data_IF_194768597714
#
_entry.id   IF_194768597714
#
_cell.length_a   1.000
_cell.length_b   1.000
_cell.length_c   1.000
_cell.angle_alpha   90.00
_cell.angle_beta   90.00
_cell.angle_gamma   90.00
#
_symmetry.space_group_name_H-M   'P 1'
#
loop_
_entity.id
_entity.type
_entity.pdbx_description
1 polymer ?
#
# COMPACT_ATOMS: atom_id res chain seq x y z
N UNK A 1 -7.71 -35.92 9.66
CA UNK A 1 -8.16 -35.32 8.50
C UNK A 1 -8.08 -33.92 8.37
N UNK A 2 -6.73 -33.32 7.87
CA UNK A 2 -7.10 -32.12 7.90
C UNK A 2 -7.19 -31.31 6.70
N UNK A 3 -7.83 -30.94 6.62
CA UNK A 3 -9.10 -30.06 5.41
C UNK A 3 -8.10 -29.90 4.75
N UNK A 4 -8.24 -30.12 3.43
CA UNK A 4 -7.46 -30.08 2.24
C UNK A 4 -7.97 -28.54 1.47
N UNK A 5 -9.16 -27.78 1.87
CA UNK A 5 -9.53 -26.40 1.46
C UNK A 5 -8.23 -25.23 2.35
N UNK A 6 -7.90 -25.55 3.72
CA UNK A 6 -7.17 -24.56 3.94
C UNK A 6 -5.95 -24.77 3.76
N UNK A 7 -5.23 -25.55 3.24
CA UNK A 7 -4.28 -25.28 2.47
C UNK A 7 -3.81 -24.87 1.13
N UNK A 8 -5.29 -25.20 0.68
CA UNK A 8 -5.45 -24.69 -0.94
C UNK A 8 -5.61 -22.83 -0.79
N UNK A 9 -5.94 -22.67 -0.39
CA UNK A 9 -6.52 -21.04 0.31
C UNK A 9 -5.63 -20.42 1.14
N UNK A 10 -4.18 -21.05 1.59
CA UNK A 10 -3.16 -19.97 1.62
C UNK A 10 -2.32 -19.91 0.54
N UNK A 11 -2.18 -20.92 -0.58
CA UNK A 11 -1.63 -20.90 -1.07
C UNK A 11 -2.31 -19.94 -2.41
N UNK A 12 -3.41 -19.24 -2.55
CA UNK A 12 -3.99 -18.80 -3.44
C UNK A 12 -4.26 -17.46 -2.78
N UNK A 13 -4.62 -17.32 -1.76
CA UNK A 13 -4.60 -15.91 -0.98
C UNK A 13 -3.29 -15.11 -1.21
N UNK A 14 -2.14 -15.56 -0.74
CA UNK A 14 -0.76 -15.22 -1.27
C UNK A 14 -0.86 -13.76 -2.99
N UNK A 15 -1.60 -14.40 -4.18
CA UNK A 15 -1.61 -13.56 -5.40
C UNK A 15 -2.54 -12.56 -5.15
N UNK A 16 -3.73 -12.62 -4.37
CA UNK A 16 -4.27 -11.55 -4.50
C UNK A 16 -3.41 -10.80 -3.69
N UNK A 17 -3.30 -10.74 -2.91
CA UNK A 17 -2.71 -9.79 -1.36
C UNK A 17 -1.19 -8.92 -2.38
N UNK A 18 -0.96 -9.99 -3.31
CA UNK A 18 0.34 -9.15 -3.87
C UNK A 18 -0.53 -8.01 -5.19
N UNK A 19 -1.70 -8.88 -5.81
CA UNK A 19 -1.76 -7.90 -6.96
C UNK A 19 -2.46 -6.49 -6.04
N UNK A 20 -3.20 -6.64 -4.82
CA UNK A 20 -3.74 -5.64 -4.22
C UNK A 20 -2.50 -4.43 -3.62
N UNK A 21 -1.44 -5.23 -3.14
CA UNK A 21 -0.30 -4.45 -2.75
C UNK A 21 0.78 -3.64 -4.10
N UNK A 22 0.83 -4.43 -5.14
CA UNK A 22 1.31 -3.75 -6.26
C UNK A 22 0.24 -2.65 -6.73
N UNK A 23 -0.94 -3.03 -6.75
CA UNK A 23 -1.49 -1.69 -6.96
C UNK A 23 -1.68 -0.73 -6.37
N UNK A 24 -1.90 -0.24 -4.58
CA UNK A 24 -1.54 0.87 -3.92
C UNK A 24 -0.17 1.44 -3.74
N UNK A 25 1.10 -0.06 -4.66
CA UNK A 25 2.03 0.80 -4.50
C UNK A 25 2.09 1.38 -5.91
N UNK A 26 1.89 1.04 -7.21
CA UNK A 26 1.49 1.73 -8.33
C UNK A 26 0.56 3.42 -8.07
N UNK A 27 0.14 3.06 -7.52
CA UNK A 27 -1.25 4.83 -7.60
C UNK A 27 -0.12 5.34 -6.38
N UNK A 28 0.71 4.85 -5.47
CA UNK A 28 1.04 5.77 -4.05
C UNK A 28 2.63 6.35 -4.88
N UNK A 29 3.44 5.45 -5.65
CA UNK A 29 4.60 5.62 -7.26
C UNK A 29 4.14 6.98 -8.04
N UNK A 30 2.59 6.73 -8.50
CA UNK A 30 2.57 8.00 -9.71
C UNK A 30 1.71 8.76 -9.06
N UNK A 31 1.31 9.07 -8.01
CA UNK A 31 0.82 10.17 -7.25
C UNK A 31 2.69 10.94 -6.84
N UNK A 32 3.10 10.33 -6.42
CA UNK A 32 4.34 11.19 -6.40
C UNK A 32 5.37 11.54 -7.19
N UNK A 33 5.22 10.52 -8.65
CA UNK A 33 6.07 11.60 -9.80
C UNK A 33 5.45 12.33 -10.44
N UNK A 34 3.65 12.77 -10.36
CA UNK A 34 3.24 13.56 -10.49
C UNK A 34 3.21 14.63 -10.23
N UNK A 35 3.26 14.81 -9.06
CA UNK A 35 3.24 16.02 -8.00
C UNK A 35 5.06 16.48 -7.72
N UNK A 36 5.61 15.18 -7.67
CA UNK A 36 6.94 15.92 -7.15
C UNK A 36 7.91 16.10 -8.23
N UNK A 37 7.78 15.24 -9.55
CA UNK A 37 8.65 15.18 -10.22
C UNK A 37 8.18 15.64 -11.63
N UNK A 38 6.93 15.08 -11.83
CA UNK A 38 6.18 15.91 -13.12
C UNK A 38 5.56 17.54 -12.99
N UNK A 39 5.64 17.57 -11.78
CA UNK A 39 5.44 19.32 -11.51
C UNK A 39 3.78 19.52 -11.65
N UNK A 40 3.29 18.49 -11.31
CA UNK A 40 1.44 19.33 -11.66
C UNK A 40 0.71 19.02 -10.60
N UNK A 41 1.71 19.90 -9.56
CA UNK A 41 1.24 20.64 -7.97
C UNK A 41 -0.38 21.13 -8.29
N UNK A 42 -0.43 21.83 -9.51
CA UNK A 42 -1.58 23.40 -9.49
C UNK A 42 -2.79 22.62 -10.46
N UNK A 43 -2.60 21.20 -10.16
CA UNK A 43 -4.05 20.23 -9.95
C UNK A 43 -4.25 19.78 -9.16
N UNK A 44 -3.95 19.91 -8.00
CA UNK A 44 -4.36 19.59 -6.93
C UNK A 44 -4.54 20.24 -6.02
N UNK A 45 -5.74 20.41 -4.92
CA UNK A 45 -6.37 21.02 -3.97
C UNK A 45 -5.56 21.38 -3.05
N UNK A 46 -4.40 21.73 -2.92
CA UNK A 46 -3.50 21.31 -1.20
C UNK A 46 -4.44 22.56 -0.74
N UNK A 47 -3.51 22.41 0.44
CA UNK A 47 -3.89 23.47 1.65
C UNK A 47 -5.07 24.08 2.74
N UNK A 48 -5.83 25.11 2.54
CA UNK A 48 -7.29 24.87 3.48
C UNK A 48 -8.54 24.05 2.78
N UNK A 49 -8.68 24.33 1.64
CA UNK A 49 -9.67 23.33 0.82
C UNK A 49 -9.79 21.85 1.31
N UNK A 50 -8.46 21.32 2.15
CA UNK A 50 -8.14 19.80 2.65
C UNK A 50 -8.01 19.41 4.13
N UNK A 51 -8.77 20.86 4.76
CA UNK A 51 -7.88 20.40 5.76
C UNK A 51 -8.33 18.87 6.93
N UNK A 52 -9.16 18.37 6.34
CA UNK A 52 -9.90 17.34 6.36
C UNK A 52 -8.55 15.71 6.48
N UNK A 53 -7.85 16.22 5.57
CA UNK A 53 -6.78 15.56 5.35
C UNK A 53 -5.16 15.85 5.28
N UNK A 54 -4.64 15.74 6.53
CA UNK A 54 -3.27 15.99 7.24
C UNK A 54 -2.22 16.17 6.09
N UNK A 55 -2.12 14.98 5.15
CA UNK A 55 -1.17 14.95 4.09
C UNK A 55 -1.20 15.60 3.02
N UNK A 56 -2.57 16.33 2.82
CA UNK A 56 -2.78 17.42 1.61
C UNK A 56 -2.54 19.09 2.18
N UNK A 57 -1.83 19.23 3.13
CA UNK A 57 -1.37 20.32 3.52
C UNK A 57 -0.26 21.28 2.78
N UNK A 58 0.73 20.54 1.78
CA UNK A 58 0.80 20.88 0.74
C UNK A 58 1.80 19.89 0.02
N UNK A 59 2.10 20.10 -1.59
CA UNK A 59 2.66 19.61 -2.51
C UNK A 59 3.87 18.69 -1.44
N UNK A 60 4.43 18.93 -1.14
CA UNK A 60 5.63 18.28 -0.52
C UNK A 60 5.36 17.34 0.62
N UNK A 61 4.09 17.42 0.95
CA UNK A 61 3.92 16.54 2.23
C UNK A 61 3.00 15.44 1.60
N UNK A 62 2.30 16.20 0.48
CA UNK A 62 1.89 15.14 -0.21
C UNK A 62 2.08 14.05 -0.59
N UNK A 63 3.36 14.10 -1.31
CA UNK A 63 4.45 13.29 -2.38
C UNK A 63 5.09 12.45 -1.35
N UNK A 64 5.61 13.00 -0.34
CA UNK A 64 6.65 12.35 0.42
C UNK A 64 5.79 11.26 0.96
N UNK A 65 4.30 11.37 1.60
CA UNK A 65 3.14 10.38 2.07
C UNK A 65 2.78 9.32 1.24
N UNK A 66 2.81 9.76 -0.38
CA UNK A 66 2.21 8.93 -1.56
C UNK A 66 3.62 7.62 -1.90
N UNK A 67 4.65 8.71 -1.79
CA UNK A 67 6.22 7.63 -1.79
C UNK A 67 6.37 6.74 -0.96
N UNK A 68 5.79 6.89 0.51
CA UNK A 68 6.23 6.17 1.54
C UNK A 68 5.10 4.95 1.67
N UNK A 69 4.19 5.36 1.34
CA UNK A 69 2.77 4.18 1.34
C UNK A 69 2.96 3.46 -0.27
N UNK A 70 3.73 4.12 -0.77
CA UNK A 70 3.76 3.14 -2.75
C UNK A 70 5.22 2.25 -2.11
N UNK A 71 6.08 3.03 -1.35
CA UNK A 71 7.13 1.69 -1.10
C UNK A 71 6.84 0.58 0.33
N UNK A 72 6.58 1.37 0.72
CA UNK A 72 5.36 0.02 2.36
C UNK A 72 4.87 -1.18 1.18
N UNK A 73 3.93 -0.59 0.65
CA UNK A 73 3.34 -1.37 -0.48
C UNK A 73 3.96 -2.54 -1.35
N UNK A 74 5.11 -1.73 -1.48
CA UNK A 74 5.41 -2.30 -2.73
C UNK A 74 6.76 -3.63 -1.71
N UNK A 75 6.99 -3.19 -0.38
CA UNK A 75 8.02 -3.83 -0.01
C UNK A 75 7.21 -5.01 0.47
N UNK A 76 5.65 -4.82 1.03
CA UNK A 76 5.35 -5.72 1.40
C UNK A 76 4.77 -6.79 0.19
N UNK A 77 4.94 -6.57 -0.94
CA UNK A 77 3.96 -7.23 -2.01
C UNK A 77 5.30 -8.37 -2.23
N UNK A 78 6.37 -7.55 -2.40
CA UNK A 78 7.87 -7.93 -2.24
C UNK A 78 8.38 -9.35 -1.25
N UNK A 79 7.80 -8.79 -0.01
CA UNK A 79 8.24 -9.90 0.67
C UNK A 79 7.32 -10.90 0.57
N UNK A 80 5.85 -10.93 0.22
CA UNK A 80 5.07 -11.67 -0.01
C UNK A 80 5.36 -12.71 -1.30
N UNK A 81 5.78 -12.31 -2.03
CA UNK A 81 6.12 -13.11 -3.48
C UNK A 81 7.54 -13.59 -2.61
N UNK A 82 8.57 -13.66 -2.52
CA UNK A 82 9.46 -14.36 -1.51
C UNK A 82 9.19 -15.16 -0.86
N UNK A 83 8.30 -14.74 0.24
CA UNK A 83 7.95 -15.94 1.33
C UNK A 83 7.13 -16.89 0.16
N UNK A 84 6.33 -16.72 -0.53
CA UNK A 84 5.27 -17.70 -1.54
C UNK A 84 6.78 -18.72 -1.68
N UNK A 85 7.71 -18.14 -2.79
CA UNK A 85 8.93 -18.62 -3.45
C UNK A 85 9.10 -19.70 -2.66
N UNK A 86 9.96 -19.22 -1.56
CA UNK A 86 10.46 -19.73 -0.11
C UNK A 86 9.38 -21.07 0.40
N UNK A 87 8.49 -20.92 -0.34
CA UNK A 87 7.19 -21.89 0.81
C UNK A 87 7.02 -21.42 2.36
N UNK A 88 7.36 -20.59 2.97
CA UNK A 88 7.67 -19.90 4.09
C UNK A 88 6.41 -19.57 4.93
N UNK A 89 5.40 -20.56 5.48
CA UNK A 89 4.27 -20.17 5.71
C UNK A 89 4.24 -18.69 6.33
N UNK A 90 5.21 -18.38 7.46
CA UNK A 90 5.23 -17.80 8.46
C UNK A 90 5.61 -16.12 7.61
N UNK A 91 6.07 -16.23 6.52
CA UNK A 91 6.78 -15.03 5.90
C UNK A 91 5.46 -14.90 5.24
N UNK A 92 4.81 -16.01 4.58
CA UNK A 92 3.85 -15.49 3.93
C UNK A 92 2.59 -14.44 4.98
N UNK A 93 2.19 -15.10 5.76
CA UNK A 93 1.50 -14.31 6.67
C UNK A 93 1.63 -13.24 7.39
N UNK A 94 2.98 -13.06 7.83
CA UNK A 94 3.55 -11.83 7.51
C UNK A 94 3.41 -10.48 5.96
N UNK A 95 4.09 -11.44 5.33
CA UNK A 95 3.50 -10.10 3.94
C UNK A 95 2.35 -9.11 4.35
N UNK A 96 1.02 -10.82 4.52
CA UNK A 96 -0.37 -10.57 3.85
C UNK A 96 -0.61 -9.32 5.58
N UNK A 97 -0.14 -9.87 6.66
CA UNK A 97 -0.76 -9.07 7.62
C UNK A 97 -0.46 -7.64 7.78
N UNK A 98 0.80 -7.01 6.94
CA UNK A 98 1.76 -5.55 6.62
C UNK A 98 0.71 -5.00 5.83
N UNK A 99 0.22 -6.06 4.64
CA UNK A 99 -0.81 -5.28 3.37
C UNK A 99 -1.85 -5.06 4.27
N UNK A 100 -2.36 -5.70 5.20
CA UNK A 100 -3.34 -5.38 5.51
C UNK A 100 -3.34 -3.75 6.28
N UNK A 101 -2.14 -4.20 7.32
CA UNK A 101 -1.88 -3.02 8.49
C UNK A 101 -1.67 -1.65 7.65
N UNK A 102 -0.98 -2.05 6.59
CA UNK A 102 -0.82 -0.21 5.73
C UNK A 102 -1.86 -0.38 5.23
N UNK A 103 -2.81 -1.08 4.37
CA UNK A 103 -4.35 -0.83 3.88
C UNK A 103 -5.29 -0.14 5.39
N UNK A 104 -5.09 -0.46 6.11
CA UNK A 104 -6.01 0.04 7.39
C UNK A 104 -5.17 1.47 8.07
N UNK A 105 -4.08 1.73 7.96
CA UNK A 105 -2.87 3.38 7.89
C UNK A 105 -3.90 4.18 6.79
N UNK A 106 -3.52 3.66 5.71
CA UNK A 106 -4.25 4.28 4.82
C UNK A 106 -6.28 4.53 4.58
N UNK A 107 -6.45 3.73 5.28
CA UNK A 107 -8.67 4.13 5.88
C UNK A 107 -8.27 5.18 6.76
N UNK A 108 -7.14 5.22 7.70
CA UNK A 108 -6.82 5.66 9.22
C UNK A 108 -6.69 6.84 8.42
N UNK A 109 -5.89 7.63 7.58
CA UNK A 109 -5.02 8.79 7.30
C UNK A 109 -5.86 9.13 6.32
N UNK A 110 -6.93 8.55 5.93
CA UNK A 110 -7.91 9.28 4.72
C UNK A 110 -9.67 9.57 5.75
N UNK A 111 -9.43 8.75 6.55
CA UNK A 111 -10.64 9.55 7.83
C UNK A 111 -10.82 10.42 8.89
N UNK A 112 -8.87 10.46 9.51
CA UNK A 112 -8.62 11.70 10.64
C UNK A 112 -9.39 12.77 10.34
N UNK A 113 -10.28 13.11 10.85
CA UNK A 113 -10.73 14.50 10.79
C UNK A 113 -10.12 15.24 12.09
#
# INVERSE_FOLDING_TARGET
MTNNSNSKLLWTLPYVVVAFGLLFSFIGLSEFYNVKIAGQESAYPFGPINENQWYYQNASVYANYNLTSGLMFLAASVLTVWATIKKSRTLVILGIGLTILFFISELISNKVQ
#
